data_IF_072222828053
#
_entry.id   IF_072222828053
#
_cell.length_a   1.000
_cell.length_b   1.000
_cell.length_c   1.000
_cell.angle_alpha   90.00
_cell.angle_beta   90.00
_cell.angle_gamma   90.00
#
_symmetry.space_group_name_H-M   'P 1'
#
loop_
_entity.id
_entity.type
_entity.pdbx_description
1 polymer ?
#
# COMPACT_ATOMS: atom_id res chain seq x y z
N UNK A 1 5.30 0.97 8.58
CA UNK A 1 6.18 0.93 9.61
C UNK A 1 6.44 -0.15 10.49
N UNK A 2 7.15 -0.67 10.32
CA UNK A 2 7.11 -2.56 11.43
C UNK A 2 8.80 -2.14 11.96
N UNK A 3 8.35 -2.58 13.30
CA UNK A 3 9.56 -2.88 14.09
C UNK A 3 10.20 -4.44 13.47
N UNK A 4 11.12 -4.59 13.26
CA UNK A 4 11.97 -5.92 14.02
C UNK A 4 12.87 -5.00 15.34
N UNK A 5 13.13 -5.55 16.30
CA UNK A 5 13.72 -5.35 17.62
C UNK A 5 15.17 -4.11 17.42
N UNK A 6 14.96 -3.23 16.40
CA UNK A 6 16.51 -2.08 16.01
C UNK A 6 16.46 -1.23 15.23
N UNK A 7 15.13 -1.39 13.93
CA UNK A 7 15.31 -1.07 12.52
C UNK A 7 13.70 -0.71 11.97
N UNK A 8 13.54 0.25 11.55
CA UNK A 8 12.34 0.43 10.74
C UNK A 8 12.44 0.90 9.37
N UNK A 9 12.61 0.21 8.48
CA UNK A 9 12.09 0.33 6.94
C UNK A 9 11.87 1.30 6.77
N UNK A 10 11.62 2.68 5.98
CA UNK A 10 11.00 3.26 5.45
C UNK A 10 11.34 3.95 3.79
N UNK A 11 10.36 3.38 3.01
CA UNK A 11 10.89 3.50 1.89
C UNK A 11 9.95 4.81 1.58
N UNK A 12 10.62 5.78 1.12
CA UNK A 12 10.09 7.42 1.17
C UNK A 12 9.91 7.75 -0.52
N UNK A 13 9.00 7.96 -1.05
CA UNK A 13 8.21 8.76 -2.45
C UNK A 13 9.00 9.52 -3.20
N UNK A 14 8.46 10.09 -3.91
CA UNK A 14 8.66 11.45 -5.14
C UNK A 14 8.92 12.65 -4.35
N UNK A 15 10.34 12.68 -4.67
CA UNK A 15 10.83 14.22 -4.47
C UNK A 15 11.21 14.97 -5.77
N UNK A 16 10.90 16.39 -5.14
CA UNK A 16 10.46 17.56 -6.55
C UNK A 16 11.97 17.94 -7.03
N UNK A 17 13.42 17.52 -6.76
CA UNK A 17 14.53 18.01 -6.76
C UNK A 17 15.14 16.78 -6.89
N UNK A 18 15.92 16.37 -8.64
CA UNK A 18 17.10 16.11 -8.80
C UNK A 18 16.73 14.51 -9.45
N UNK A 19 15.55 14.04 -9.32
CA UNK A 19 14.66 12.54 -9.49
C UNK A 19 15.57 10.94 -8.79
N UNK A 20 15.86 11.59 -7.26
CA UNK A 20 16.32 11.01 -6.39
C UNK A 20 15.27 10.62 -5.45
N UNK A 21 14.54 9.71 -4.84
CA UNK A 21 14.49 9.42 -4.11
C UNK A 21 15.24 8.39 -3.23
N UNK A 22 15.15 9.10 -2.30
CA UNK A 22 16.10 8.19 -0.94
C UNK A 22 15.09 7.23 -0.38
N UNK A 23 15.50 6.06 -0.59
CA UNK A 23 15.13 5.09 0.22
C UNK A 23 15.92 4.97 1.82
N UNK A 24 15.30 4.83 2.87
CA UNK A 24 15.60 5.52 4.43
C UNK A 24 15.22 4.19 4.72
N UNK A 25 16.62 3.66 6.06
CA UNK A 25 16.13 2.90 7.70
C UNK A 25 16.18 3.89 7.99
N UNK A 26 15.56 4.17 9.68
CA UNK A 26 15.59 4.17 10.66
C UNK A 26 15.57 3.49 11.83
N UNK A 27 17.02 3.62 12.57
CA UNK A 27 17.43 2.66 13.32
C UNK A 27 16.94 2.96 14.79
N UNK A 28 16.14 2.62 15.39
CA UNK A 28 15.76 2.78 16.56
C UNK A 28 16.80 2.87 17.54
N UNK A 29 17.35 1.90 17.69
CA UNK A 29 18.63 2.00 19.27
C UNK A 29 19.46 3.27 18.75
N UNK A 30 19.89 3.82 17.90
CA UNK A 30 20.55 4.83 17.22
C UNK A 30 19.98 5.82 17.14
N UNK A 31 18.67 6.11 16.90
CA UNK A 31 17.76 7.36 16.78
C UNK A 31 18.24 8.01 15.31
N UNK A 32 18.28 7.47 14.61
CA UNK A 32 19.28 7.69 12.85
C UNK A 32 18.50 7.52 11.84
N UNK A 33 18.27 8.43 10.69
CA UNK A 33 17.90 7.78 9.37
C UNK A 33 19.28 7.45 8.68
N UNK A 34 18.88 6.13 8.11
CA UNK A 34 20.10 6.45 7.01
C UNK A 34 19.53 6.03 6.00
N UNK A 35 20.07 7.14 4.75
CA UNK A 35 19.62 6.73 3.16
C UNK A 35 20.62 5.53 3.02
N UNK A 36 19.44 5.18 1.75
CA UNK A 36 19.90 3.64 1.00
C UNK A 36 20.34 4.03 -0.41
N UNK A 37 21.36 3.79 -0.68
CA UNK A 37 21.61 3.00 -1.96
C UNK A 37 20.28 2.28 -2.74
N UNK A 38 19.56 2.63 -3.49
CA UNK A 38 18.79 1.35 -4.07
C UNK A 38 19.35 0.67 -5.20
N UNK A 39 19.90 -0.89 -4.49
CA UNK A 39 20.12 -1.49 -5.44
C UNK A 39 18.95 -2.58 -6.31
N UNK A 40 18.29 -1.46 -7.01
CA UNK A 40 17.32 -2.35 -7.96
C UNK A 40 16.81 -1.06 -9.02
N UNK A 41 16.64 -1.40 -10.21
CA UNK A 41 16.46 -0.17 -11.15
C UNK A 41 14.88 0.62 -11.02
N UNK A 42 14.02 -0.19 -10.19
CA UNK A 42 12.46 0.01 -9.87
C UNK A 42 12.11 0.46 -8.47
N UNK A 43 13.48 0.34 -7.64
CA UNK A 43 13.14 0.91 -6.47
C UNK A 43 13.80 2.64 -6.46
N UNK A 44 13.81 3.07 -7.61
CA UNK A 44 14.07 4.40 -7.83
C UNK A 44 12.74 5.01 -8.50
N UNK A 45 13.18 6.39 -7.97
CA UNK A 45 11.62 7.32 -8.32
C UNK A 45 10.16 6.72 -7.98
N UNK A 46 10.12 5.78 -7.09
CA UNK A 46 8.87 5.07 -6.85
C UNK A 46 8.04 5.80 -5.89
N UNK A 47 6.62 6.63 -6.50
CA UNK A 47 5.43 6.50 -5.69
C UNK A 47 4.48 5.78 -5.64
N UNK A 48 3.64 5.76 -4.37
CA UNK A 48 2.04 5.20 -4.13
C UNK A 48 2.80 3.91 -4.46
N UNK A 49 3.79 3.35 -4.31
CA UNK A 49 4.10 1.89 -3.89
C UNK A 49 3.63 1.26 -2.38
N UNK A 50 3.18 0.16 -2.28
CA UNK A 50 2.94 -0.79 -0.83
C UNK A 50 4.85 -1.21 -0.21
N UNK A 51 4.71 -1.25 0.93
CA UNK A 51 5.80 -2.12 1.55
C UNK A 51 5.06 -2.58 2.41
N UNK A 52 4.68 -4.08 2.50
CA UNK A 52 3.95 -4.73 3.46
C UNK A 52 4.58 -6.53 4.09
N UNK A 53 4.46 -6.05 5.58
CA UNK A 53 5.20 -7.25 5.87
C UNK A 53 4.70 -8.56 5.26
N UNK A 54 5.31 -9.64 5.39
CA UNK A 54 5.01 -11.06 5.52
C UNK A 54 5.17 -12.06 6.29
N UNK A 55 4.40 -11.96 7.24
CA UNK A 55 4.35 -13.63 8.32
C UNK A 55 5.23 -12.41 9.56
N UNK A 56 5.97 -13.53 10.11
CA UNK A 56 7.16 -12.92 11.13
C UNK A 56 8.60 -12.87 10.61
N UNK A 57 8.53 -13.49 9.29
CA UNK A 57 9.99 -13.61 8.65
C UNK A 57 11.41 -12.53 8.81
N UNK A 58 10.44 -11.20 8.68
CA UNK A 58 10.96 -10.11 8.51
C UNK A 58 11.03 -10.09 6.87
N UNK A 59 10.35 -11.01 6.09
CA UNK A 59 10.21 -10.39 4.61
C UNK A 59 8.94 -9.59 4.55
N UNK A 60 9.09 -8.84 3.41
CA UNK A 60 8.20 -7.42 3.02
C UNK A 60 8.10 -7.21 1.42
N UNK A 61 6.64 -7.18 1.17
CA UNK A 61 6.42 -7.05 -0.39
C UNK A 61 6.11 -5.81 -0.42
N UNK A 62 7.55 -5.08 -2.07
CA UNK A 62 7.70 -3.69 -2.12
C UNK A 62 6.25 -4.65 -3.11
N UNK A 63 5.05 -3.66 -3.48
CA UNK A 63 4.76 -3.46 -4.45
C UNK A 63 4.07 -2.46 -5.62
N UNK A 64 3.42 -2.21 -6.64
CA UNK A 64 3.11 -1.05 -7.35
C UNK A 64 4.06 -0.12 -7.49
N UNK A 65 3.28 1.15 -7.67
CA UNK A 65 3.85 2.49 -7.47
C UNK A 65 4.35 2.78 -8.98
N UNK A 66 4.11 4.08 -9.04
CA UNK A 66 4.82 5.04 -10.56
C UNK A 66 6.04 5.59 -10.10
N UNK A 67 7.32 5.84 -11.13
CA UNK A 67 8.28 6.16 -11.23
C UNK A 67 8.41 7.37 -11.94
N UNK A 68 7.43 8.48 -12.67
CA UNK A 68 7.28 9.25 -13.53
C UNK A 68 6.35 8.78 -15.04
N UNK A 69 6.70 7.69 -14.97
CA UNK A 69 6.83 7.49 -16.64
C UNK A 69 5.39 5.94 -16.90
N UNK A 70 5.74 4.66 -15.75
CA UNK A 70 4.67 3.83 -15.99
C UNK A 70 4.45 3.63 -14.94
N UNK A 71 3.36 3.16 -14.29
CA UNK A 71 2.43 2.08 -13.12
C UNK A 71 3.01 1.00 -13.19
N UNK A 72 3.22 0.49 -12.27
CA UNK A 72 3.68 -1.23 -11.98
C UNK A 72 3.01 -1.75 -11.17
N UNK A 73 2.80 -3.21 -12.04
CA UNK A 73 1.72 -4.14 -11.79
C UNK A 73 2.47 -5.34 -10.53
N UNK A 74 3.47 -4.99 -10.69
CA UNK A 74 4.70 -6.56 -9.92
C UNK A 74 5.41 -5.91 -8.81
N UNK A 75 5.63 -6.97 -8.11
CA UNK A 75 6.23 -6.41 -6.54
C UNK A 75 7.89 -7.27 -6.52
N UNK A 76 8.99 -7.08 -5.44
CA UNK A 76 9.81 -7.38 -5.12
C UNK A 76 9.52 -7.69 -3.76
N UNK A 77 10.41 -8.79 -3.02
CA UNK A 77 10.95 -9.45 -2.06
C UNK A 77 11.96 -8.60 -1.53
N UNK A 78 11.81 -8.18 -0.29
CA UNK A 78 12.64 -7.90 0.83
C UNK A 78 12.66 -8.41 2.05
N UNK A 79 14.21 -9.51 1.82
CA UNK A 79 14.29 -10.88 2.72
C UNK A 79 14.48 -9.38 4.19
N UNK A 80 14.19 -8.91 4.60
CA UNK A 80 15.31 -8.28 6.06
C UNK A 80 16.72 -8.60 6.70
N UNK A 81 16.87 -9.06 5.54
CA UNK A 81 19.05 -8.85 5.46
C UNK A 81 19.39 -7.72 5.47
N UNK A 82 20.35 -7.39 6.63
CA UNK A 82 20.59 -6.23 7.02
C UNK A 82 21.66 -5.93 5.43
N UNK A 83 21.54 -4.16 5.46
CA UNK A 83 22.60 -3.39 4.32
C UNK A 83 23.59 -3.71 4.20
N UNK A 84 24.26 -4.07 3.37
CA UNK A 84 25.99 -4.30 3.22
C UNK A 84 27.01 -3.13 4.29
N UNK A 85 27.87 -3.36 4.31
CA UNK A 85 28.59 -2.01 5.30
C UNK A 85 28.32 -0.63 4.35
N UNK A 86 28.17 -0.53 3.36
CA UNK A 86 28.00 0.41 2.39
C UNK A 86 26.48 1.03 2.22
N UNK A 87 25.42 0.39 2.76
CA UNK A 87 24.42 1.16 2.97
C UNK A 87 23.41 0.62 1.91
N UNK A 88 23.59 -0.23 1.12
CA UNK A 88 23.01 -1.10 0.06
C UNK A 88 22.14 -1.70 0.36
N UNK A 89 20.94 -1.77 0.01
CA UNK A 89 19.80 -2.92 -0.06
C UNK A 89 20.37 -4.19 -0.34
N UNK A 90 20.19 -5.13 0.21
CA UNK A 90 20.20 -6.49 -0.72
C UNK A 90 18.95 -7.21 -1.05
N UNK A 91 18.71 -6.87 -2.29
CA UNK A 91 17.35 -7.62 -2.30
C UNK A 91 17.48 -9.10 -3.21
N UNK A 92 17.49 -9.88 -2.27
CA UNK A 92 17.87 -11.45 -2.65
C UNK A 92 17.09 -12.22 -3.93
N UNK A 93 15.84 -11.38 -4.24
CA UNK A 93 15.09 -12.22 -5.66
C UNK A 93 14.45 -10.74 -6.51
N UNK A 94 14.43 -11.36 -7.20
CA UNK A 94 13.43 -10.68 -8.24
C UNK A 94 12.79 -11.77 -9.09
N UNK A 95 11.53 -12.21 -8.18
CA UNK A 95 11.02 -13.48 -8.54
C UNK A 95 9.77 -12.90 -9.39
N UNK A 96 9.87 -13.86 -10.41
CA UNK A 96 8.90 -13.96 -10.96
C UNK A 96 7.18 -14.60 -11.07
N UNK A 97 6.68 -13.44 -10.17
CA UNK A 97 5.58 -13.03 -10.17
C UNK A 97 4.65 -12.53 -11.30
N UNK A 98 3.59 -13.01 -11.28
CA UNK A 98 2.54 -12.53 -12.84
C UNK A 98 2.23 -11.35 -12.25
N UNK A 99 2.66 -10.58 -13.10
CA UNK A 99 2.46 -9.19 -13.39
C UNK A 99 0.25 -8.93 -13.55
N UNK A 100 0.39 -7.85 -12.86
CA UNK A 100 -1.15 -7.53 -12.88
C UNK A 100 -1.11 -5.80 -13.48
N UNK A 101 -2.66 -5.42 -13.47
CA UNK A 101 -2.73 -4.47 -13.65
C UNK A 101 -1.83 -3.36 -13.33
N UNK A 102 -0.80 -2.62 -13.56
CA UNK A 102 0.29 -1.63 -12.96
C UNK A 102 -0.37 -0.40 -12.08
N UNK A 103 -0.56 -0.48 -10.69
CA UNK A 103 -1.00 0.71 -9.81
C UNK A 103 -0.39 1.57 -9.06
N UNK A 104 -0.80 2.53 -8.97
CA UNK A 104 -0.10 3.28 -7.21
C UNK A 104 -1.41 3.71 -6.43
N UNK A 105 -0.80 4.41 -5.41
CA UNK A 105 -1.68 4.52 -4.20
C UNK A 105 -2.85 3.66 -3.78
N UNK A 106 -2.26 2.74 -3.97
CA UNK A 106 -3.40 1.42 -3.96
C UNK A 106 -3.22 0.95 -2.12
N UNK A 107 -3.62 0.16 -1.40
CA UNK A 107 -3.71 -0.12 -0.05
C UNK A 107 -3.10 -2.01 -0.34
N UNK A 108 -2.20 -1.98 0.15
CA UNK A 108 -1.42 -3.68 0.68
C UNK A 108 -1.53 -3.86 2.02
N UNK A 109 -2.46 -5.03 2.76
CA UNK A 109 -2.86 -5.51 3.79
C UNK A 109 -2.76 -7.24 3.95
N UNK A 110 -1.82 -7.39 4.68
CA UNK A 110 -1.47 -8.87 5.37
C UNK A 110 -2.48 -9.27 6.39
N UNK A 111 -3.18 -10.39 6.07
CA UNK A 111 -4.14 -11.24 6.72
C UNK A 111 -3.62 -12.83 6.69
N UNK A 112 -3.14 -12.16 8.63
CA UNK A 112 -2.40 -13.20 8.86
C UNK A 112 -3.23 -14.99 8.97
N UNK A 113 -4.88 -14.92 9.26
CA UNK A 113 -5.34 -15.78 9.01
C UNK A 113 -5.20 -16.95 7.66
N UNK A 114 -4.99 -16.13 6.63
CA UNK A 114 -4.97 -16.69 5.09
C UNK A 114 -3.45 -17.15 5.16
N UNK A 115 -2.63 -16.09 5.78
CA UNK A 115 -1.25 -16.25 5.20
C UNK A 115 -1.12 -14.95 3.53
N UNK A 116 -1.83 -14.28 3.66
CA UNK A 116 -2.17 -13.98 2.54
C UNK A 116 -2.01 -12.26 2.76
N UNK A 117 -1.40 -11.66 1.20
CA UNK A 117 -1.62 -9.51 1.16
C UNK A 117 -2.57 -9.63 0.42
N UNK A 118 -3.91 -8.78 0.89
CA UNK A 118 -4.94 -8.17 -0.22
C UNK A 118 -4.32 -7.06 -0.91
N UNK A 119 -4.24 -7.03 -1.93
CA UNK A 119 -4.27 -5.79 -2.78
C UNK A 119 -5.54 -5.04 -3.14
N UNK A 120 -5.78 -3.80 -2.79
CA UNK A 120 -6.98 -3.14 -3.15
C UNK A 120 -6.80 -1.86 -3.81
N UNK A 121 -7.05 -2.01 -4.96
CA UNK A 121 -7.60 -0.37 -6.10
C UNK A 121 -6.60 -0.36 -6.65
N UNK A 122 -6.13 1.79 -6.01
CA UNK A 122 -5.40 2.37 -6.29
C UNK A 122 -6.12 3.04 -7.96
N UNK A 123 -4.57 3.68 -8.48
CA UNK A 123 -4.97 3.79 -9.97
C UNK A 123 -3.77 3.76 -10.90
N UNK A 124 -4.11 3.24 -11.95
CA UNK A 124 -3.20 3.37 -13.71
C UNK A 124 -3.39 4.46 -14.04
N UNK A 125 -3.31 6.14 -13.62
CA UNK A 125 -3.32 7.15 -14.44
C UNK A 125 -4.06 7.28 -15.22
N UNK A 126 -4.91 6.66 -15.27
CA UNK A 126 -6.34 6.75 -16.10
C UNK A 126 -7.50 6.69 -15.31
N UNK A 127 -7.27 5.78 -14.10
CA UNK A 127 -8.71 5.72 -13.71
C UNK A 127 -8.45 4.99 -12.62
N UNK A 128 -9.02 5.58 -11.00
CA UNK A 128 -9.11 4.37 -10.07
C UNK A 128 -9.50 3.04 -10.63
N UNK A 129 -9.11 2.07 -9.53
CA UNK A 129 -8.91 0.89 -9.42
C UNK A 129 -10.15 0.02 -8.82
N UNK A 130 -11.00 -0.88 -9.30
CA UNK A 130 -11.85 -1.82 -8.02
C UNK A 130 -11.36 -3.34 -8.29
N UNK A 131 -10.34 -3.68 -9.00
CA UNK A 131 -10.15 -4.68 -9.14
C UNK A 131 -9.34 -5.21 -7.27
N UNK A 132 -9.02 -6.21 -6.87
CA UNK A 132 -8.20 -6.54 -5.67
C UNK A 132 -7.74 -8.11 -6.01
N UNK A 133 -6.69 -8.54 -5.29
CA UNK A 133 -5.71 -9.66 -5.48
C UNK A 133 -5.16 -10.40 -3.91
N UNK A 134 -4.87 -11.32 -3.98
CA UNK A 134 -4.73 -11.67 -3.19
C UNK A 134 -2.80 -12.53 -3.31
N UNK A 135 -1.72 -12.07 -2.83
CA UNK A 135 -0.09 -12.22 -2.73
C UNK A 135 -0.29 -13.41 -2.00
N UNK A 136 -0.13 -14.54 -2.69
CA UNK A 136 0.72 -15.71 -1.84
C UNK A 136 2.07 -15.83 -1.63
N UNK A 137 2.59 -15.60 -0.52
CA UNK A 137 3.94 -15.84 0.15
C UNK A 137 4.57 -16.97 0.11
N UNK A 138 3.98 -18.02 -0.09
CA UNK A 138 4.28 -19.32 -0.56
C UNK A 138 4.22 -19.47 -1.99
N UNK A 139 3.71 -18.99 -2.76
CA UNK A 139 3.69 -19.51 -4.21
C UNK A 139 4.05 -18.54 -4.89
N UNK A 140 3.99 -17.49 -4.05
CA UNK A 140 4.80 -15.95 -5.15
C UNK A 140 3.91 -15.56 -6.11
N UNK A 141 2.81 -15.92 -5.94
CA UNK A 141 1.83 -15.36 -7.21
C UNK A 141 0.60 -14.18 -6.68
N UNK A 142 0.06 -13.72 -7.43
CA UNK A 142 -0.83 -12.82 -7.62
C UNK A 142 -2.16 -13.57 -7.83
N UNK A 143 -3.45 -14.11 -6.89
CA UNK A 143 -4.47 -14.17 -7.81
C UNK A 143 -5.89 -13.40 -7.34
N UNK A 144 -6.45 -13.13 -8.63
CA UNK A 144 -7.90 -12.36 -8.68
C UNK A 144 -8.50 -12.94 -7.51
N UNK A 145 -9.23 -11.96 -6.53
CA UNK A 145 -10.64 -12.12 -5.75
C UNK A 145 -11.72 -11.26 -6.06
N UNK A 146 -12.64 -11.21 -5.39
CA UNK A 146 -13.91 -10.21 -5.52
C UNK A 146 -13.19 -9.20 -5.58
N UNK A 147 -14.07 -8.05 -6.62
CA UNK A 147 -13.64 -6.68 -6.32
C UNK A 147 -14.32 -5.82 -4.79
N UNK A 148 -14.24 -4.64 -5.46
CA UNK A 148 -14.74 -4.09 -4.39
C UNK A 148 -15.71 -2.90 -5.63
N UNK A 149 -17.18 -3.08 -4.77
CA UNK A 149 -18.18 -2.24 -5.39
C UNK A 149 -18.47 -0.72 -6.34
N UNK A 150 -17.05 -0.24 -5.58
CA UNK A 150 -16.22 0.92 -6.33
C UNK A 150 -15.26 0.85 -6.33
N UNK A 151 -14.36 1.70 -7.57
CA UNK A 151 -13.30 1.98 -7.65
C UNK A 151 -12.46 3.29 -7.12
N UNK A 152 -11.10 2.88 -6.48
CA UNK A 152 -10.93 3.41 -5.27
C UNK A 152 -9.42 3.90 -5.17
N UNK A 153 -8.98 5.42 -5.27
CA UNK A 153 -7.11 5.51 -4.74
C UNK A 153 -7.23 6.19 -3.81
N UNK A 154 -6.34 6.45 -2.91
CA UNK A 154 -6.37 6.96 -1.65
C UNK A 154 -6.72 6.25 -0.51
N UNK A 155 -7.59 5.39 -0.61
CA UNK A 155 -8.59 5.21 0.16
C UNK A 155 -7.49 3.93 1.83
N UNK A 156 -7.74 3.91 2.48
CA UNK A 156 -6.99 2.95 3.83
C UNK A 156 -8.09 1.44 3.75
N UNK A 157 -7.08 0.49 4.10
CA UNK A 157 -7.38 -0.45 4.35
C UNK A 157 -7.02 -1.02 5.80
N UNK A 158 -7.86 -1.26 6.51
CA UNK A 158 -7.17 -1.44 7.74
C UNK A 158 -7.70 -3.14 8.30
N UNK A 159 -6.68 -4.05 8.60
CA UNK A 159 -7.61 -5.14 9.57
C UNK A 159 -8.13 -5.57 10.83
N UNK A 160 -8.92 -5.42 10.72
CA UNK A 160 -9.80 -5.51 12.08
C UNK A 160 -9.47 -7.21 12.86
N UNK A 161 -9.98 -7.02 13.94
CA UNK A 161 -9.65 -8.13 15.10
C UNK A 161 -9.98 -9.03 14.50
N UNK A 162 -11.24 -9.52 14.29
CA UNK A 162 -11.72 -10.64 13.07
C UNK A 162 -11.12 -11.24 12.64
N UNK A 163 -10.11 -10.68 11.89
CA UNK A 163 -9.27 -10.65 10.12
C UNK A 163 -10.24 -10.43 9.00
N UNK A 164 -11.18 -9.94 8.65
CA UNK A 164 -11.90 -8.92 7.80
C UNK A 164 -11.13 -7.51 7.87
N UNK A 165 -11.20 -7.12 6.38
CA UNK A 165 -10.40 -5.90 5.95
C UNK A 165 -11.61 -4.66 5.93
N UNK A 166 -11.37 -3.74 6.63
CA UNK A 166 -11.78 -2.66 6.87
C UNK A 166 -11.55 -1.32 5.03
N UNK A 167 -11.96 -1.44 4.38
CA UNK A 167 -12.28 -0.68 3.42
C UNK A 167 -12.91 0.85 3.37
N UNK A 168 -11.95 2.01 3.29
CA UNK A 168 -12.73 3.33 3.63
C UNK A 168 -12.28 4.43 3.11
N UNK A 169 -12.93 5.25 2.31
CA UNK A 169 -13.08 6.22 1.60
C UNK A 169 -12.39 6.19 0.37
N UNK A 170 -11.47 7.44 0.03
CA UNK A 170 -10.63 6.97 -1.02
C UNK A 170 -11.02 8.16 -2.13
N UNK A 171 -10.74 7.91 -3.79
CA UNK A 171 -11.28 9.00 -4.39
C UNK A 171 -11.57 8.07 -5.53
N UNK A 172 -12.60 8.28 -6.68
CA UNK A 172 -12.99 7.08 -7.31
C UNK A 172 -12.68 8.01 -8.65
N UNK A 173 -12.70 8.90 -9.29
CA UNK A 173 -11.94 9.79 -10.06
C UNK A 173 -10.55 10.46 -10.15
N UNK A 174 -9.83 10.12 -11.05
CA UNK A 174 -8.22 10.01 -11.25
C UNK A 174 -7.64 10.94 -12.60
N UNK A 175 -8.69 11.34 -13.48
CA UNK A 175 -8.13 12.43 -14.16
C UNK A 175 -9.14 13.46 -14.47
N UNK A 176 -8.60 14.33 -15.84
CA UNK A 176 -9.37 15.58 -15.89
C UNK A 176 -10.59 15.04 -16.28
N UNK A 177 -11.21 14.07 -17.09
CA UNK A 177 -12.36 13.07 -17.49
C UNK A 177 -13.10 13.01 -16.64
N UNK A 178 -12.36 12.90 -15.31
CA UNK A 178 -13.14 11.91 -14.12
C UNK A 178 -12.33 12.37 -13.13
N UNK A 179 -12.87 13.44 -12.72
CA UNK A 179 -12.06 14.52 -11.66
C UNK A 179 -12.28 13.68 -10.18
N UNK A 180 -11.39 14.17 -9.69
CA UNK A 180 -10.96 13.27 -8.52
C UNK A 180 -12.11 13.84 -7.40
N UNK A 181 -12.61 12.32 -7.15
CA UNK A 181 -14.49 12.50 -6.65
C UNK A 181 -14.07 11.95 -4.95
N UNK A 182 -13.76 12.51 -3.87
CA UNK A 182 -13.77 11.96 -3.01
C UNK A 182 -14.98 11.15 -2.43
N UNK A 183 -15.07 9.74 -2.09
CA UNK A 183 -16.06 9.01 -1.24
C UNK A 183 -15.82 8.90 -0.03
N UNK A 184 -17.46 8.69 0.45
CA UNK A 184 -17.49 8.25 2.03
C UNK A 184 -17.83 6.42 2.14
N UNK A 185 -17.79 5.97 1.18
CA UNK A 185 -18.35 3.93 0.81
C UNK A 185 -17.22 3.52 1.98
N UNK A 186 -17.88 2.29 2.21
CA UNK A 186 -17.14 1.75 3.54
C UNK A 186 -17.25 0.42 2.59
N UNK A 187 -16.72 -0.48 2.77
CA UNK A 187 -16.64 -2.10 2.29
C UNK A 187 -16.00 -2.86 3.27
N UNK A 188 -16.39 -3.93 3.80
CA UNK A 188 -15.78 -4.90 3.89
C UNK A 188 -15.22 -6.41 3.54
N UNK A 189 -14.17 -6.68 3.31
CA UNK A 189 -13.57 -7.77 2.57
C UNK A 189 -14.03 -8.97 3.29
N UNK A 190 -14.37 -9.97 3.68
CA UNK A 190 -14.17 -11.54 4.56
C UNK A 190 -12.88 -12.06 3.53
N UNK A 191 -11.81 -12.79 3.83
CA UNK A 191 -10.79 -13.01 3.39
C UNK A 191 -11.22 -14.91 3.39
N UNK A 192 -11.92 -15.01 4.29
CA UNK A 192 -12.57 -16.61 4.15
C UNK A 192 -13.25 -17.06 3.12
N UNK A 193 -14.59 -16.07 2.41
CA UNK A 193 -15.69 -16.10 1.76
C UNK A 193 -15.37 -15.58 0.42
N UNK A 194 -14.08 -14.54 0.56
CA UNK A 194 -13.33 -13.92 -0.54
C UNK A 194 -14.83 -12.56 -1.21
N UNK A 195 -15.84 -12.10 -0.50
CA UNK A 195 -16.57 -11.66 -0.58
C UNK A 195 -15.83 -10.07 0.12
N UNK A 196 -17.07 -8.99 -1.15
CA UNK A 196 -16.80 -7.64 0.11
C UNK A 196 -18.45 -7.56 0.35
N UNK A 197 -19.02 -6.72 1.15
CA UNK A 197 -19.80 -6.23 1.83
C UNK A 197 -19.93 -4.72 2.38
N UNK A 198 -21.01 -3.96 1.75
CA UNK A 198 -21.14 -2.97 1.97
C UNK A 198 -21.57 -2.48 3.86
N UNK A 199 -20.56 -1.82 4.35
CA UNK A 199 -21.06 -1.24 5.65
C UNK A 199 -21.08 0.24 5.64
N UNK A 200 -21.48 0.79 7.02
CA UNK A 200 -22.27 2.14 7.14
C UNK A 200 -21.20 2.54 6.38
N UNK A 201 -21.78 3.84 5.38
CA UNK A 201 -20.69 5.20 5.09
C UNK A 201 -20.41 5.99 6.06
N UNK A 202 -19.25 6.76 5.84
CA UNK A 202 -18.53 7.95 6.14
C UNK A 202 -19.29 9.08 6.85
N UNK A 203 -19.79 9.96 7.40
CA UNK A 203 -20.61 11.10 7.10
C UNK A 203 -19.76 12.35 6.95
N UNK A 204 -18.27 12.44 6.54
CA UNK A 204 -17.57 12.94 5.63
C UNK A 204 -16.87 11.89 4.41
N UNK A 205 -16.78 12.12 3.08
CA UNK A 205 -16.02 11.94 2.06
C UNK A 205 -15.02 12.42 2.15
N UNK A 206 -14.13 11.59 1.96
CA UNK A 206 -12.23 11.94 2.37
C UNK A 206 -11.67 10.52 1.36
N UNK A 207 -10.57 11.58 0.55
CA UNK A 207 -9.51 11.11 0.39
C UNK A 207 -7.69 11.45 0.96
N UNK A 208 -7.39 10.64 0.88
CA UNK A 208 -5.61 10.89 1.06
C UNK A 208 -5.55 11.17 2.70
N UNK A 209 -6.55 10.85 3.64
CA UNK A 209 -6.66 10.57 4.84
C UNK A 209 -6.01 9.88 5.84
N UNK A 210 -5.51 9.38 6.86
CA UNK A 210 -5.27 8.72 7.82
C UNK A 210 -6.80 7.85 8.55
N UNK A 211 -6.43 6.63 8.80
CA UNK A 211 -6.68 5.58 9.58
C UNK A 211 -6.41 4.84 10.31
N UNK A 212 -6.30 4.60 11.44
CA UNK A 212 -5.54 3.74 12.01
C UNK A 212 -7.13 2.55 13.05
N UNK A 213 -6.62 1.65 13.08
CA UNK A 213 -7.52 0.49 14.43
C UNK A 213 -7.07 1.24 15.88
N UNK A 214 -7.61 1.60 16.70
CA UNK A 214 -7.23 1.33 18.42
C UNK A 214 -8.46 0.84 18.92
N UNK A 215 -7.93 -0.41 19.39
CA UNK A 215 -8.72 -1.24 19.86
C UNK A 215 -9.32 -2.27 18.90
N UNK A 216 -11.35 -1.93 19.01
CA UNK A 216 -12.36 -1.83 18.37
C UNK A 216 -12.78 -0.86 17.35
N UNK A 217 -12.16 0.53 17.69
CA UNK A 217 -12.69 1.40 16.56
C UNK A 217 -11.61 2.46 16.03
N UNK A 218 -12.35 2.58 14.99
CA UNK A 218 -11.49 3.18 13.46
C UNK A 218 -11.14 4.99 13.83
N UNK A 219 -10.49 5.31 14.26
CA UNK A 219 -9.97 6.40 13.95
C UNK A 219 -9.42 6.96 12.75
N UNK A 220 -10.38 8.12 12.03
CA UNK A 220 -10.01 8.94 10.77
C UNK A 220 -9.66 10.01 11.17
N UNK A 221 -8.72 11.00 10.72
CA UNK A 221 -8.06 12.02 10.56
C UNK A 221 -8.06 12.43 9.17
N UNK A 222 -7.95 13.64 9.06
CA UNK A 222 -7.16 14.72 8.15
C UNK A 222 -8.09 14.31 6.58
N UNK A 223 -7.05 14.37 5.32
CA UNK A 223 -7.46 14.02 4.38
C UNK A 223 -7.93 15.27 3.56
N UNK A 224 -8.63 15.37 2.53
CA UNK A 224 -9.22 16.22 1.60
C UNK A 224 -10.94 16.11 1.26
N UNK A 225 -11.76 16.94 1.31
CA UNK A 225 -13.32 16.28 1.25
C UNK A 225 -13.71 16.97 -0.29
N UNK A 226 -15.23 16.90 -0.20
CA UNK A 226 -15.76 16.88 -1.95
C UNK A 226 -15.24 18.52 -2.07
N UNK A 227 -15.18 19.39 -1.39
CA UNK A 227 -15.17 20.70 -1.76
C UNK A 227 -13.86 21.25 -2.16
N UNK A 228 -12.80 20.39 -1.91
CA UNK A 228 -11.39 20.55 -1.85
C UNK A 228 -10.56 21.09 -0.61
N UNK A 229 -11.31 21.26 0.46
CA UNK A 229 -10.31 21.33 1.70
C UNK A 229 -10.35 20.46 2.45
N UNK A 230 -8.75 20.82 2.88
CA UNK A 230 -8.10 19.76 3.76
C UNK A 230 -9.19 19.74 4.96
N UNK A 231 -9.54 18.64 5.64
CA UNK A 231 -10.44 18.15 6.64
C UNK A 231 -9.16 17.64 7.71
N UNK A 232 -9.71 18.15 9.29
CA UNK A 232 -9.09 18.26 10.51
C UNK A 232 -9.05 16.35 10.42
#
# INVERSE_FOLDING_TARGET
SILNDSNILIVSGHGLINNSVPLEIYNHSSSTFQQLTPYHSRLRNLEGHSVTPIGTTGNHLIFGGFNGSSYFGVGLIYDGTELTAAGTLNITSLETMNDITGRAHHQATYISQINAILITGGNNGTHALFDCYLYDPVNRTFTPTASMGMPRSFHKAILLSNGSVLIIGGAVGMSSNQPITPTNSVEIYNPITHTFTNAPLMNVARYRHQATLVEDEIFVSGGIGSDGRTLS
#
